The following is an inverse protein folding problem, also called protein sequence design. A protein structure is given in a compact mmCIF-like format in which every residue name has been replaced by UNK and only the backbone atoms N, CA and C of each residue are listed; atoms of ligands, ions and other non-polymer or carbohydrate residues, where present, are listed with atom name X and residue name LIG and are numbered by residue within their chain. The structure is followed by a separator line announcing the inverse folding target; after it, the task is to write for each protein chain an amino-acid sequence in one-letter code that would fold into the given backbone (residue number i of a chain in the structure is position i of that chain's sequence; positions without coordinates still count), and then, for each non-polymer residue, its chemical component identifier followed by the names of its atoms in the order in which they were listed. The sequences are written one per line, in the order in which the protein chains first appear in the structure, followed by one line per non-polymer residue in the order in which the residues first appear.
data_IF_590714470027
#
_entry.id   IF_590714470027
#
_cell.length_a   1.000
_cell.length_b   1.000
_cell.length_c   1.000
_cell.angle_alpha   90.00
_cell.angle_beta   90.00
_cell.angle_gamma   90.00
#
_symmetry.space_group_name_H-M   'P 1'
#
loop_
_entity.id
_entity.type
_entity.pdbx_description
1 polymer ?
#
# COMPACT_ATOMS: atom_id res chain seq x y z
N UNK A 1 27.31 7.38 -19.78
CA UNK A 1 26.10 7.62 -19.03
C UNK A 1 25.95 6.26 -18.12
N UNK A 2 25.82 6.09 -16.60
CA UNK A 2 25.56 4.92 -16.29
C UNK A 2 23.97 4.53 -17.03
N UNK A 3 24.02 3.41 -17.40
CA UNK A 3 22.59 2.78 -17.63
C UNK A 3 21.59 2.29 -16.16
N UNK A 4 20.52 3.07 -16.97
CA UNK A 4 19.51 3.10 -16.00
C UNK A 4 18.88 2.10 -15.16
N UNK A 5 18.76 1.20 -14.62
CA UNK A 5 18.26 0.21 -14.13
C UNK A 5 16.69 -0.30 -14.12
N UNK A 6 16.17 -1.39 -14.86
CA UNK A 6 14.78 -1.99 -15.44
C UNK A 6 13.90 -1.97 -13.77
N UNK A 7 12.47 -0.82 -14.11
CA UNK A 7 11.77 -0.50 -13.21
C UNK A 7 10.86 -1.64 -13.82
N UNK A 8 9.73 -2.67 -12.81
CA UNK A 8 8.71 -3.04 -12.78
C UNK A 8 7.40 -2.72 -12.30
N UNK A 9 7.02 -1.59 -13.30
CA UNK A 9 5.56 -0.85 -12.44
C UNK A 9 4.85 -1.59 -12.30
N UNK A 10 3.49 -1.65 -11.19
CA UNK A 10 2.45 -2.52 -10.56
C UNK A 10 1.59 -1.47 -10.39
N UNK A 11 0.56 -2.16 -10.63
CA UNK A 11 -1.02 -1.11 -10.62
C UNK A 11 -2.09 -1.70 -10.70
N UNK A 12 -3.07 -1.84 -9.57
CA UNK A 12 -4.27 -2.99 -9.26
C UNK A 12 -5.40 -2.26 -9.84
N UNK A 13 -5.75 -2.45 -11.04
CA UNK A 13 -7.41 -2.22 -11.58
C UNK A 13 -8.81 -2.77 -10.73
N UNK A 14 -9.72 -2.44 -10.29
CA UNK A 14 -10.89 -3.15 -9.63
C UNK A 14 -11.73 -1.92 -10.04
N UNK A 15 -12.62 -2.15 -11.32
CA UNK A 15 -13.78 -1.28 -11.24
C UNK A 15 -13.34 0.32 -11.63
N UNK A 16 -12.09 0.22 -12.07
CA UNK A 16 -11.56 1.90 -11.97
C UNK A 16 -10.65 2.12 -13.17
N UNK A 17 -11.23 1.45 -14.64
CA UNK A 17 -10.61 1.71 -15.73
C UNK A 17 -10.05 3.10 -16.31
N UNK A 18 -10.95 4.13 -15.59
CA UNK A 18 -10.30 5.48 -16.19
C UNK A 18 -9.87 6.04 -15.64
N UNK A 19 -9.39 5.96 -14.19
CA UNK A 19 -8.34 6.30 -13.38
C UNK A 19 -6.82 5.08 -14.25
N UNK A 20 -7.55 4.01 -14.15
CA UNK A 20 -5.77 3.37 -14.50
C UNK A 20 -5.52 4.04 -16.33
N UNK A 21 -6.40 4.09 -17.11
CA UNK A 21 -6.26 5.12 -18.40
C UNK A 21 -5.29 6.36 -18.03
N UNK A 22 -6.05 7.32 -17.26
CA UNK A 22 -5.35 8.78 -16.16
C UNK A 22 -4.04 8.26 -16.34
N UNK A 23 -3.61 6.90 -15.30
CA UNK A 23 -2.58 6.92 -14.76
C UNK A 23 -1.33 6.50 -15.90
N UNK A 24 -1.85 5.32 -16.76
CA UNK A 24 -1.24 5.44 -18.11
C UNK A 24 -0.68 6.49 -18.89
N UNK A 25 -1.66 7.17 -19.11
CA UNK A 25 -1.35 8.67 -19.89
C UNK A 25 -0.28 9.70 -19.10
N UNK A 26 -0.87 9.72 -17.49
CA UNK A 26 0.78 10.22 -16.68
C UNK A 26 1.95 9.80 -17.43
N UNK A 27 2.02 8.15 -17.11
CA UNK A 27 3.00 7.73 -17.59
C UNK A 27 3.86 7.85 -18.91
N UNK A 28 3.32 7.65 -20.06
CA UNK A 28 3.49 8.29 -21.30
C UNK A 28 4.30 9.37 -21.56
N UNK A 29 4.29 10.95 -20.32
CA UNK A 29 4.66 11.69 -20.31
C UNK A 29 5.94 12.16 -20.21
N UNK A 30 6.71 10.95 -19.58
CA UNK A 30 7.58 10.75 -19.07
C UNK A 30 8.77 9.94 -19.55
N UNK A 31 10.06 10.71 -19.48
CA UNK A 31 10.73 9.64 -20.34
C UNK A 31 11.94 8.55 -19.64
N UNK A 32 11.30 7.99 -18.64
CA UNK A 32 12.11 7.00 -18.01
C UNK A 32 12.25 5.47 -18.35
N UNK A 33 13.45 5.02 -18.89
CA UNK A 33 13.43 3.88 -19.64
C UNK A 33 15.09 3.02 -19.14
N UNK A 34 15.35 1.78 -18.61
CA UNK A 34 13.88 0.59 -19.53
C UNK A 34 13.18 0.79 -18.30
N UNK A 35 11.70 0.35 -18.77
CA UNK A 35 10.24 0.51 -18.44
C UNK A 35 9.53 -0.75 -18.06
N UNK A 36 8.90 -1.72 -17.86
CA UNK A 36 8.07 -2.74 -17.97
C UNK A 36 6.77 -2.27 -16.93
N UNK A 37 5.60 -2.39 -17.45
CA UNK A 37 4.08 -2.07 -16.90
C UNK A 37 3.55 -3.53 -16.51
N UNK A 38 2.99 -3.33 -15.52
CA UNK A 38 1.83 -4.51 -15.15
C UNK A 38 0.66 -3.88 -14.89
N UNK A 39 -0.35 -4.43 -15.56
CA UNK A 39 -1.81 -4.00 -14.36
C UNK A 39 -2.06 -5.06 -14.34
N UNK A 40 -2.24 -4.76 -12.94
CA UNK A 40 -3.29 -6.23 -12.63
C UNK A 40 -4.92 -5.76 -12.07
N UNK A 41 -5.83 -6.76 -13.16
CA UNK A 41 -6.93 -6.80 -13.02
C UNK A 41 -7.76 -7.38 -11.52
N UNK A 42 -7.99 -6.99 -11.19
CA UNK A 42 -8.36 -7.45 -9.67
C UNK A 42 -9.94 -8.32 -9.12
N UNK A 43 -10.60 -8.53 -10.64
CA UNK A 43 -11.96 -9.16 -11.23
C UNK A 43 -12.77 -7.93 -11.03
N UNK A 44 -12.45 -7.26 -12.47
CA UNK A 44 -13.33 -6.00 -12.76
C UNK A 44 -14.27 -6.60 -13.18
N UNK A 45 -16.04 -6.30 -13.02
CA UNK A 45 -16.98 -6.55 -13.80
C UNK A 45 -17.19 -6.61 -15.06
N UNK A 46 -16.46 -5.69 -15.71
CA UNK A 46 -15.49 -5.44 -17.18
C UNK A 46 -14.59 -5.78 -17.08
N UNK A 47 -14.24 -6.88 -18.19
CA UNK A 47 -12.65 -6.67 -18.15
C UNK A 47 -12.13 -5.80 -19.06
N UNK A 48 -11.33 -4.91 -18.67
CA UNK A 48 -10.40 -3.71 -19.29
C UNK A 48 -9.31 -4.92 -20.47
N UNK A 49 -8.94 -5.60 -20.39
CA UNK A 49 -7.71 -6.44 -21.48
C UNK A 49 -8.17 -6.16 -22.27
N UNK A 50 -9.04 -6.42 -22.97
CA UNK A 50 -9.13 -5.60 -24.55
C UNK A 50 -8.58 -4.35 -24.69
N UNK A 51 -9.27 -3.41 -23.82
CA UNK A 51 -9.56 -1.64 -24.17
C UNK A 51 -7.61 -1.46 -23.80
N UNK A 52 -7.42 -1.84 -22.76
CA UNK A 52 -6.05 -1.67 -22.67
C UNK A 52 -5.05 -2.18 -23.50
N UNK A 53 -4.70 -4.02 -24.01
CA UNK A 53 -3.73 -4.20 -24.97
C UNK A 53 -4.11 -3.48 -26.48
N UNK A 54 -5.59 -2.64 -26.62
CA UNK A 54 -5.22 -1.80 -27.99
C UNK A 54 -4.41 -0.67 -27.97
N UNK A 55 -5.17 -0.16 -26.29
CA UNK A 55 -4.50 1.28 -26.64
C UNK A 55 -3.17 1.84 -25.75
N UNK A 56 -2.52 0.14 -25.20
CA UNK A 56 -1.71 0.18 -24.64
C UNK A 56 -0.52 -0.70 -24.68
N UNK A 57 -0.42 -1.33 -26.14
CA UNK A 57 0.55 -2.32 -25.99
C UNK A 57 1.57 -2.78 -25.27
N UNK A 58 1.94 -1.51 -25.00
CA UNK A 58 3.14 -1.90 -23.86
C UNK A 58 3.28 -2.68 -22.06
N UNK A 59 1.87 -2.31 -21.91
CA UNK A 59 1.37 -2.92 -20.78
C UNK A 59 1.08 -4.50 -20.42
N UNK A 60 1.43 -5.21 -19.57
CA UNK A 60 1.10 -6.02 -19.78
C UNK A 60 -0.23 -6.90 -18.50
N UNK A 61 -1.26 -7.29 -18.68
CA UNK A 61 -2.78 -7.31 -17.96
C UNK A 61 -2.32 -8.41 -17.54
N UNK A 62 -2.76 -8.43 -16.27
CA UNK A 62 -3.01 -9.70 -15.44
C UNK A 62 -4.22 -9.24 -15.08
N UNK A 63 -5.10 -10.59 -15.37
CA UNK A 63 -6.07 -10.93 -14.54
C UNK A 63 -6.45 -11.75 -13.57
N UNK A 64 -7.08 -11.16 -12.44
CA UNK A 64 -7.44 -12.40 -11.18
C UNK A 64 -8.60 -12.67 -11.72
N UNK A 65 -9.54 -14.23 -11.30
CA UNK A 65 -10.89 -14.36 -11.03
C UNK A 65 -11.34 -14.13 -9.75
N UNK A 66 -11.06 -13.45 -8.81
CA UNK A 66 -11.32 -13.20 -7.42
C UNK A 66 -10.47 -11.67 -7.04
N UNK A 67 -10.97 -10.93 -6.31
CA UNK A 67 -10.74 -9.86 -6.01
C UNK A 67 -9.97 -10.32 -4.52
N UNK A 68 -8.67 -9.80 -5.07
CA UNK A 68 -7.14 -10.27 -4.07
C UNK A 68 -6.97 -9.09 -2.89
N UNK A 69 -7.62 -8.15 -3.26
CA UNK A 69 -6.86 -7.09 -2.74
C UNK A 69 -6.25 -6.51 -3.07
N UNK A 70 -5.89 -5.37 -1.99
CA UNK A 70 -4.65 -4.32 -2.72
C UNK A 70 -3.28 -5.29 -2.77
N UNK A 71 -2.40 -5.70 -1.77
CA UNK A 71 -1.83 -6.79 -1.16
C UNK A 71 -1.63 -7.97 -2.39
N UNK A 72 -2.84 -8.83 -2.61
CA UNK A 72 -2.61 -9.94 -3.09
C UNK A 72 -2.85 -9.25 -4.23
N UNK A 73 -3.59 -8.31 -4.85
CA UNK A 73 -3.56 -7.79 -6.64
C UNK A 73 -2.29 -7.38 -6.95
N UNK A 74 -0.90 -6.88 -5.63
CA UNK A 74 0.23 -6.48 -6.17
C UNK A 74 1.03 -7.64 -6.16
N UNK A 75 1.13 -8.46 -5.50
CA UNK A 75 2.03 -9.66 -5.11
C UNK A 75 0.70 -10.52 -6.69
N UNK A 76 0.31 -10.50 -7.35
CA UNK A 76 0.04 -11.65 -8.65
C UNK A 76 0.79 -11.00 -9.91
N UNK A 77 1.44 -9.82 -9.62
CA UNK A 77 2.54 -9.30 -10.73
C UNK A 77 3.39 -9.96 -10.74
N UNK A 78 4.23 -9.84 -9.03
CA UNK A 78 5.54 -10.73 -9.10
C UNK A 78 6.60 -11.10 -9.43
N UNK A 79 5.55 -12.42 -9.99
CA UNK A 79 6.42 -13.94 -10.76
C UNK A 79 6.98 -13.05 -11.91
N UNK A 80 6.18 -12.14 -12.56
CA UNK A 80 6.48 -11.87 -14.03
C UNK A 80 7.46 -10.18 -13.40
N UNK A 81 7.52 -9.98 -12.86
CA UNK A 81 8.30 -8.50 -12.50
C UNK A 81 9.89 -8.76 -12.75
N UNK A 82 10.47 -8.25 -13.68
CA UNK A 82 12.11 -8.30 -13.72
C UNK A 82 13.04 -7.11 -13.33
N UNK A 83 11.99 -6.03 -13.24
CA UNK A 83 13.12 -4.82 -12.60
C UNK A 83 13.78 -5.08 -11.30
N UNK A 84 14.93 -4.03 -11.38
CA UNK A 84 15.72 -4.14 -10.25
C UNK A 84 14.80 -3.57 -9.07
N UNK A 85 13.92 -2.54 -9.12
CA UNK A 85 13.17 -2.23 -8.49
C UNK A 85 11.78 -2.23 -8.96
N UNK A 86 11.02 -1.89 -8.27
CA UNK A 86 9.68 -2.75 -7.75
C UNK A 86 8.55 -1.05 -7.90
N UNK A 87 8.11 -0.81 -8.63
CA UNK A 87 7.49 0.16 -8.06
C UNK A 87 5.72 0.17 -8.40
N UNK A 88 5.21 -0.51 -6.69
CA UNK A 88 3.60 -0.55 -6.77
C UNK A 88 3.09 0.70 -6.56
N UNK A 89 2.11 1.51 -7.43
CA UNK A 89 1.32 2.36 -7.54
C UNK A 89 0.20 2.47 -7.17
N UNK A 90 -0.79 3.00 -6.81
CA UNK A 90 -2.35 3.22 -7.35
C UNK A 90 -2.45 3.76 -8.45
N UNK A 91 -3.71 2.97 -9.27
CA UNK A 91 -4.50 3.52 -10.19
C UNK A 91 -4.88 4.85 -10.43
N UNK A 92 -5.32 5.79 -9.30
CA UNK A 92 -5.92 6.63 -8.94
C UNK A 92 -4.75 7.98 -8.77
N UNK A 93 -3.47 7.30 -9.28
CA UNK A 93 -2.14 8.63 -8.99
C UNK A 93 -1.79 9.02 -9.94
N UNK A 94 -1.34 9.92 -10.31
CA UNK A 94 -1.10 10.69 -11.52
C UNK A 94 0.99 11.08 -11.32
N UNK A 95 2.13 10.75 -12.26
CA UNK A 95 2.82 10.93 -12.18
C UNK A 95 3.48 12.79 -12.60
N UNK A 96 4.34 13.23 -11.98
CA UNK A 96 4.99 14.38 -12.58
C UNK A 96 6.09 13.84 -13.17
N UNK A 97 6.77 14.92 -14.41
CA UNK A 97 7.93 14.92 -14.95
C UNK A 97 9.40 14.13 -13.55
N UNK A 98 10.10 13.57 -14.17
CA UNK A 98 11.34 13.03 -13.18
C UNK A 98 10.89 12.46 -12.23
N UNK A 99 9.61 11.76 -11.37
CA UNK A 99 9.44 11.24 -10.08
C UNK A 99 10.13 9.44 -9.89
N UNK A 100 9.91 9.17 -11.26
CA UNK A 100 10.74 7.61 -11.27
C UNK A 100 11.80 8.01 -11.14
N UNK A 101 13.08 8.82 -12.40
CA UNK A 101 14.60 8.86 -12.27
C UNK A 101 14.69 9.45 -10.49
N UNK A 102 14.27 10.16 -10.29
CA UNK A 102 14.74 10.64 -8.90
C UNK A 102 14.49 9.49 -7.66
N UNK A 103 13.59 8.92 -7.91
CA UNK A 103 13.29 7.95 -6.81
C UNK A 103 14.67 6.47 -7.16
N UNK A 104 14.41 6.12 -8.43
CA UNK A 104 15.70 5.51 -8.82
C UNK A 104 17.42 5.68 -8.52
N UNK A 105 17.55 7.14 -8.68
CA UNK A 105 18.94 7.71 -8.07
C UNK A 105 18.85 7.70 -7.03
N UNK A 106 18.03 8.04 -5.86
CA UNK A 106 17.69 7.86 -4.72
C UNK A 106 18.17 6.19 -3.78
N UNK A 107 17.74 5.50 -4.51
CA UNK A 107 17.68 3.89 -4.15
C UNK A 107 19.27 3.60 -4.38
N UNK A 108 19.54 3.80 -5.77
CA UNK A 108 21.08 3.63 -5.82
C UNK A 108 22.25 3.94 -5.07
N UNK A 109 21.89 5.40 -4.62
CA UNK A 109 22.88 6.11 -3.76
C UNK A 109 22.47 5.49 -2.21
N UNK A 110 21.56 5.38 -1.64
CA UNK A 110 21.28 4.81 -0.50
C UNK A 110 20.83 3.14 -0.28
N UNK A 111 22.27 2.10 -0.20
CA UNK A 111 22.49 0.68 -0.29
C UNK A 111 21.31 -0.16 1.05
N UNK A 112 21.05 1.04 2.06
CA UNK A 112 20.24 0.68 3.42
C UNK A 112 18.70 1.05 2.90
N UNK A 113 18.36 1.72 2.10
CA UNK A 113 16.85 1.24 1.96
C UNK A 113 16.28 0.57 0.74
N UNK A 114 15.08 -0.12 1.73
CA UNK A 114 14.37 -1.26 1.08
C UNK A 114 13.68 -0.51 0.40
N UNK A 115 12.88 0.28 0.80
CA UNK A 115 11.40 1.42 0.22
C UNK A 115 11.77 3.02 -0.12
N UNK A 116 11.57 3.49 -1.01
CA UNK A 116 11.16 4.94 -1.14
C UNK A 116 10.19 5.25 -1.64
N UNK A 117 9.24 6.30 -1.10
CA UNK A 117 8.14 6.85 -1.30
C UNK A 117 8.26 8.21 -1.64
N UNK A 118 7.25 8.81 -2.89
CA UNK A 118 7.67 9.95 -3.14
C UNK A 118 7.05 11.22 -1.90
N UNK A 119 7.17 11.76 -2.44
CA UNK A 119 5.79 13.11 -1.71
C UNK A 119 4.57 12.93 -2.48
N UNK A 120 3.13 12.29 -2.48
CA UNK A 120 1.83 12.94 -2.63
C UNK A 120 1.22 14.13 -1.65
N UNK A 121 0.67 14.33 -3.41
CA UNK A 121 -0.08 15.71 -3.11
C UNK A 121 -1.57 15.09 -3.54
N UNK A 122 -2.26 16.08 -2.84
CA UNK A 122 -4.01 15.91 -3.21
C UNK A 122 -3.94 16.54 -5.06
N UNK A 123 -5.26 15.84 -5.14
CA UNK A 123 -5.99 16.94 -6.05
C UNK A 123 -6.68 17.63 -5.58
N UNK A 124 -7.70 18.67 -6.33
CA UNK A 124 -8.23 19.50 -5.89
C UNK A 124 -9.47 18.62 -5.54
N UNK A 125 -10.56 19.30 -4.93
CA UNK A 125 -12.16 18.60 -4.55
C UNK A 125 -13.08 17.80 -5.54
N UNK A 126 -12.85 18.28 -7.09
CA UNK A 126 -13.23 18.25 -8.29
C UNK A 126 -12.18 17.06 -8.69
N UNK A 127 -11.08 16.67 -8.30
CA UNK A 127 -10.09 15.39 -9.11
C UNK A 127 -9.70 15.59 -10.42
N UNK A 128 -10.17 17.06 -10.90
CA UNK A 128 -9.73 17.36 -12.04
C UNK A 128 -8.20 18.07 -12.16
N UNK A 129 -7.89 18.78 -10.83
CA UNK A 129 -6.69 19.40 -11.02
C UNK A 129 -5.87 19.26 -10.13
N UNK A 130 -4.26 19.42 -9.50
CA UNK A 130 -3.28 19.36 -8.94
C UNK A 130 -3.69 20.19 -7.96
N UNK A 131 -3.38 20.10 -7.00
CA UNK A 131 -3.95 20.91 -5.49
C UNK A 131 -2.17 21.04 -4.81
N UNK A 132 -2.22 22.47 -4.04
CA UNK A 132 -0.83 22.58 -3.36
C UNK A 132 -1.07 22.10 -2.04
N UNK A 133 -2.28 20.90 -1.92
CA UNK A 133 -2.26 20.50 -0.55
C UNK A 133 -1.03 18.92 -0.51
N UNK A 134 -0.11 18.91 0.92
CA UNK A 134 0.71 17.75 0.75
C UNK A 134 -0.55 16.37 1.51
N UNK A 135 -1.00 15.47 0.93
CA UNK A 135 -1.04 13.82 1.36
C UNK A 135 -0.20 13.00 2.92
N UNK A 136 1.09 13.71 2.40
CA UNK A 136 1.63 12.76 2.60
C UNK A 136 3.41 12.86 2.04
N UNK A 137 3.86 12.92 3.39
CA UNK A 137 5.53 13.38 3.71
C UNK A 137 6.10 12.60 4.22
N UNK A 138 5.81 10.98 5.01
CA UNK A 138 5.82 9.68 5.35
C UNK A 138 4.88 10.37 6.77
N UNK A 139 5.06 8.96 7.62
CA UNK A 139 4.43 8.27 8.65
C UNK A 139 5.33 7.76 10.27
N UNK A 140 4.68 8.29 10.66
CA UNK A 140 5.44 8.04 12.36
C UNK A 140 4.93 6.40 12.54
N UNK A 141 5.79 6.32 13.53
CA UNK A 141 5.92 4.68 14.01
C UNK A 141 4.40 4.42 14.76
N UNK A 142 3.63 3.68 14.63
CA UNK A 142 2.67 2.56 15.37
C UNK A 142 2.71 2.98 16.44
N UNK A 143 2.10 3.47 17.35
CA UNK A 143 2.29 3.54 18.35
C UNK A 143 1.60 2.15 19.40
N UNK A 144 2.37 1.46 20.29
CA UNK A 144 2.44 0.06 20.48
C UNK A 144 0.98 0.24 22.06
N UNK A 145 0.70 1.42 22.11
CA UNK A 145 -0.72 1.18 22.83
C UNK A 145 -2.28 0.96 22.25
N UNK A 146 -2.02 2.18 21.19
CA UNK A 146 -3.14 2.46 20.24
C UNK A 146 -3.50 1.91 18.72
N UNK A 147 -1.99 1.25 18.33
CA UNK A 147 -1.82 0.76 17.15
C UNK A 147 -2.52 1.86 16.21
N UNK A 148 -2.11 3.09 16.35
CA UNK A 148 -1.97 4.29 15.31
C UNK A 148 -0.99 4.97 15.34
N UNK A 149 -0.77 5.41 13.69
CA UNK A 149 0.36 5.91 13.48
C UNK A 149 -0.26 7.72 13.05
N UNK A 150 0.17 8.52 12.72
CA UNK A 150 0.37 9.44 11.82
C UNK A 150 1.07 9.68 10.53
N UNK A 151 0.16 10.70 10.06
CA UNK A 151 0.68 11.14 8.47
C UNK A 151 1.31 12.25 8.71
N UNK A 152 2.84 12.42 7.84
CA UNK A 152 3.41 13.56 8.38
C UNK A 152 2.74 14.64 6.88
N UNK A 153 2.20 15.66 7.12
CA UNK A 153 2.70 16.74 6.11
C UNK A 153 0.67 16.35 5.93
N UNK A 154 0.03 15.57 6.31
CA UNK A 154 -1.19 15.59 5.57
C UNK A 154 -2.01 16.93 6.18
N UNK A 155 -2.84 17.29 5.15
CA UNK A 155 -3.57 18.62 4.30
C UNK A 155 -2.59 20.03 5.06
N UNK A 156 -1.37 19.98 4.95
CA UNK A 156 -0.81 21.30 4.85
C UNK A 156 -0.53 21.62 3.61
N UNK A 157 -0.10 22.71 3.78
CA UNK A 157 0.28 23.56 2.32
C UNK A 157 1.57 23.35 1.85
N UNK A 158 2.46 22.70 0.67
CA UNK A 158 3.31 22.80 0.31
C UNK A 158 4.21 24.06 0.40
N UNK A 159 5.18 24.34 0.88
CA UNK A 159 5.55 25.84 1.22
C UNK A 159 7.27 25.19 1.00
N UNK A 160 7.67 24.38 0.44
CA UNK A 160 9.01 23.31 0.44
C UNK A 160 9.22 22.61 1.69
N UNK A 161 8.88 22.96 2.56
CA UNK A 161 9.07 22.63 4.49
C UNK A 161 9.85 21.13 3.99
N UNK A 162 8.87 20.27 3.41
CA UNK A 162 9.61 18.72 3.10
C UNK A 162 10.39 19.13 1.83
N UNK A 163 11.63 19.44 1.80
CA UNK A 163 12.85 19.43 0.54
C UNK A 163 14.03 18.26 0.96
N UNK A 164 13.97 17.46 1.85
CA UNK A 164 15.25 16.43 1.68
C UNK A 164 14.69 15.30 2.05
N UNK A 165 14.99 14.32 1.87
CA UNK A 165 15.28 12.93 1.91
C UNK A 165 14.91 12.29 3.04
N UNK A 166 14.41 12.24 4.05
CA UNK A 166 14.43 11.66 5.39
C UNK A 166 13.90 10.45 5.35
N UNK A 167 14.59 9.82 6.57
CA UNK A 167 14.08 8.12 7.35
C UNK A 167 12.29 8.35 7.63
N UNK A 168 11.68 7.35 7.06
CA UNK A 168 10.17 7.31 7.76
C UNK A 168 10.16 5.90 8.23
N UNK A 169 9.17 5.93 8.94
CA UNK A 169 8.48 4.58 9.82
C UNK A 169 7.67 3.56 8.68
N UNK A 170 6.75 4.49 7.50
CA UNK A 170 6.12 3.71 6.47
C UNK A 170 6.30 4.47 5.16
N UNK A 171 6.55 3.27 4.25
CA UNK A 171 5.74 4.21 3.16
C UNK A 171 4.82 4.04 2.91
N UNK A 172 4.28 4.63 2.05
CA UNK A 172 2.70 4.91 1.65
C UNK A 172 2.36 4.06 0.60
N UNK A 173 1.23 3.17 0.34
CA UNK A 173 1.01 1.95 -1.01
C UNK A 173 0.32 2.84 -1.86
N UNK A 174 -0.06 4.02 -1.65
CA UNK A 174 -0.48 5.00 -3.50
C UNK A 174 0.75 4.93 -3.84
N UNK A 175 1.87 5.15 -3.16
CA UNK A 175 3.36 5.04 -4.61
C UNK A 175 4.69 4.63 -3.39
N UNK A 176 5.05 3.69 -3.90
CA UNK A 176 6.21 3.19 -3.59
C UNK A 176 7.39 1.98 -4.28
N UNK A 177 8.49 2.88 -4.75
CA UNK A 177 9.46 1.89 -5.00
C UNK A 177 10.23 1.20 -4.50
N UNK A 178 10.34 -0.14 -4.08
CA UNK A 178 11.51 -1.27 -3.09
C UNK A 178 11.97 -1.94 -4.12
N UNK A 179 12.91 -2.17 -3.49
CA UNK A 179 14.37 -2.57 -4.15
C UNK A 179 13.98 -4.26 -4.67
N UNK A 180 13.82 -5.02 -5.51
CA UNK A 180 13.50 -6.07 -5.75
C UNK A 180 14.18 -7.52 -4.50
N UNK A 181 15.35 -6.99 -4.35
CA UNK A 181 15.91 -8.02 -3.44
C UNK A 181 14.97 -8.37 -1.77
N UNK A 182 14.17 -7.11 -1.81
CA UNK A 182 13.48 -7.01 -0.89
C UNK A 182 12.32 -8.62 -0.49
N UNK A 183 12.17 -8.60 -1.68
CA UNK A 183 11.12 -10.11 -2.14
C UNK A 183 11.78 -11.43 -1.43
N UNK A 184 13.16 -11.51 -1.64
CA UNK A 184 13.77 -12.96 -1.27
C UNK A 184 14.01 -12.15 -0.22
N UNK A 185 14.36 -11.21 0.92
CA UNK A 185 14.99 -11.24 2.42
C UNK A 185 13.86 -11.41 3.25
N UNK A 186 12.83 -10.65 2.51
CA UNK A 186 11.63 -10.11 3.94
C UNK A 186 10.39 -10.50 3.38
N UNK A 187 10.06 -11.20 1.89
CA UNK A 187 9.05 -11.71 1.40
C UNK A 187 8.01 -10.71 0.90
N UNK A 188 6.78 -11.49 0.63
CA UNK A 188 5.90 -10.97 -0.09
C UNK A 188 5.24 -9.63 0.77
N UNK A 189 4.16 -8.76 -0.19
CA UNK A 189 3.32 -7.89 0.81
C UNK A 189 2.04 -9.35 1.74
N UNK A 190 1.96 -8.94 3.15
CA UNK A 190 1.01 -10.41 3.87
C UNK A 190 -0.69 -10.35 2.71
N UNK A 191 -1.01 -10.91 2.10
CA UNK A 191 -2.48 -10.86 1.85
C UNK A 191 -3.39 -10.77 2.58
N UNK A 192 -3.30 -11.54 3.90
CA UNK A 192 -4.41 -11.33 4.85
C UNK A 192 -5.52 -10.12 5.00
N UNK A 193 -3.96 -9.15 5.00
CA UNK A 193 -4.30 -7.97 5.09
C UNK A 193 -5.66 -7.65 4.22
N UNK A 194 -5.48 -7.73 3.03
CA UNK A 194 -6.50 -7.41 1.92
C UNK A 194 -6.49 -6.10 1.44
N UNK A 195 -6.65 -5.00 2.34
CA UNK A 195 -6.74 -3.84 2.07
C UNK A 195 -6.17 -2.75 3.32
N UNK A 196 -5.21 -1.83 3.31
CA UNK A 196 -4.06 -1.61 4.51
C UNK A 196 -3.93 -1.97 5.85
N UNK A 197 -2.49 -1.04 6.08
CA UNK A 197 -1.88 -1.90 7.22
C UNK A 197 -0.95 -3.33 6.28
N UNK A 198 -0.92 -3.54 5.24
CA UNK A 198 -0.01 -4.48 4.29
C UNK A 198 1.65 -3.80 4.67
N UNK A 199 1.42 -2.61 3.84
CA UNK A 199 2.16 -1.85 3.23
C UNK A 199 3.60 -1.31 5.01
N UNK A 200 2.66 -1.43 5.97
CA UNK A 200 2.62 -1.14 7.15
C UNK A 200 3.71 -2.41 7.53
N UNK A 201 3.18 -3.77 7.92
CA UNK A 201 3.43 -5.05 7.68
C UNK A 201 4.81 -4.74 7.37
N UNK A 202 4.69 -4.85 5.72
CA UNK A 202 5.84 -5.04 5.05
C UNK A 202 6.86 -4.28 5.83
N UNK A 203 6.93 -2.81 5.61
CA UNK A 203 7.85 -1.93 6.14
C UNK A 203 8.41 -2.43 7.64
N UNK A 204 7.28 -2.74 8.45
CA UNK A 204 8.51 -3.59 10.03
C UNK A 204 9.21 -4.82 9.42
N UNK A 205 8.74 -5.86 8.44
CA UNK A 205 9.46 -6.72 8.29
C UNK A 205 11.13 -6.52 7.67
N UNK A 206 10.79 -5.34 6.46
CA UNK A 206 12.05 -4.63 6.35
C UNK A 206 12.88 -4.63 7.36
N UNK A 207 12.39 -3.63 8.16
CA UNK A 207 13.29 -2.91 9.35
C UNK A 207 14.00 -4.18 10.20
N UNK A 208 13.36 -5.50 10.47
CA UNK A 208 14.15 -6.12 11.39
C UNK A 208 14.77 -7.30 10.50
N UNK A 209 15.22 -7.02 9.29
CA UNK A 209 16.42 -7.45 8.32
C UNK A 209 17.51 -5.83 8.22
N UNK A 210 17.29 -4.89 8.42
CA UNK A 210 18.11 -4.04 8.40
C UNK A 210 17.80 -2.74 7.59
N UNK A 211 16.80 -2.77 7.10
CA UNK A 211 16.13 -2.06 5.55
C UNK A 211 15.85 -0.77 6.03
N UNK A 212 16.06 0.21 5.83
CA UNK A 212 15.03 1.53 6.18
C UNK A 212 14.21 1.56 5.22
N UNK A 213 12.53 2.76 5.59
CA UNK A 213 12.04 3.55 4.65
C UNK A 213 12.55 4.90 4.74
N UNK A 214 12.29 5.23 3.33
CA UNK A 214 12.30 7.03 3.31
C UNK A 214 11.37 7.48 2.28
N UNK A 215 11.15 8.58 2.17
CA UNK A 215 10.51 9.64 1.07
C UNK A 215 11.54 10.21 0.66
N UNK A 216 11.26 10.44 -0.29
CA UNK A 216 12.13 11.27 -1.24
C UNK A 216 11.16 12.42 -2.18
N UNK A 217 11.46 13.68 -1.19
CA UNK A 217 10.78 15.22 -1.90
C UNK A 217 10.50 15.28 -3.33
N UNK A 218 11.44 15.15 -3.58
CA UNK A 218 11.64 15.61 -4.85
C UNK A 218 11.46 14.80 -6.05
N UNK A 219 11.08 13.43 -5.89
CA UNK A 219 10.04 13.11 -6.25
C UNK A 219 8.89 13.26 -5.82
N UNK A 220 7.65 13.62 -6.99
CA UNK A 220 6.16 14.25 -6.65
C UNK A 220 5.24 13.06 -6.99
N UNK A 221 4.08 12.91 -7.16
CA UNK A 221 3.25 12.14 -7.32
C UNK A 221 1.58 13.25 -6.70
N UNK A 222 0.68 13.29 -7.46
CA UNK A 222 -0.54 13.12 -7.24
C UNK A 222 -1.42 12.13 -6.98
N UNK A 223 -2.54 12.12 -6.06
CA UNK A 223 -3.10 10.93 -5.37
C UNK A 223 -4.54 11.44 -4.98
N UNK A 224 -5.70 10.90 -6.37
CA UNK A 224 -6.98 11.29 -5.78
C UNK A 224 -8.01 10.78 -4.86
N UNK A 225 -6.95 10.04 -3.81
CA UNK A 225 -7.74 9.63 -3.13
C UNK A 225 -9.23 8.87 -2.42
N UNK A 226 -9.27 7.45 -2.11
CA UNK A 226 -10.58 6.73 -2.64
C UNK A 226 -11.67 7.34 -3.46
N UNK A 227 -10.87 6.91 -4.64
CA UNK A 227 -12.02 6.72 -5.77
C UNK A 227 -12.55 5.44 -5.85
N UNK A 228 -12.32 4.76 -5.23
CA UNK A 228 -12.76 3.15 -4.78
C UNK A 228 -13.21 2.94 -3.67
N UNK A 229 -12.91 3.18 -3.04
CA UNK A 229 -13.95 2.69 -1.70
C UNK A 229 -14.67 3.99 -0.82
N UNK A 230 -14.56 5.33 -0.69
CA UNK A 230 -15.18 6.32 -0.34
C UNK A 230 -14.90 6.49 1.27
N UNK A 231 -14.63 7.82 1.79
CA UNK A 231 -14.18 8.28 2.89
C UNK A 231 -14.50 7.90 4.21
N UNK A 232 -16.00 7.48 4.30
CA UNK A 232 -16.55 6.45 5.69
C UNK A 232 -17.82 5.51 5.24
N UNK A 233 -16.73 4.49 4.61
CA UNK A 233 -17.62 3.32 4.37
C UNK A 233 -17.69 2.28 5.85
N UNK A 234 -18.42 1.19 5.47
CA UNK A 234 -18.42 -0.27 6.39
C UNK A 234 -16.84 -0.72 6.03
N UNK A 235 -17.10 -1.06 5.05
CA UNK A 235 -15.78 -1.90 4.37
C UNK A 235 -14.48 -1.04 5.11
N UNK A 236 -13.76 0.69 4.73
CA UNK A 236 -13.10 0.76 5.38
C UNK A 236 -13.03 0.71 7.09
N UNK A 237 -13.84 0.60 7.56
CA UNK A 237 -14.32 0.46 9.18
C UNK A 237 -13.75 -0.58 9.48
N UNK A 238 -14.45 -2.09 8.61
CA UNK A 238 -13.97 -3.05 8.40
C UNK A 238 -12.55 -3.44 8.63
N UNK A 239 -11.51 -2.95 7.74
CA UNK A 239 -10.91 -3.70 7.76
C UNK A 239 -9.71 -2.75 8.66
N UNK A 240 -9.76 -1.41 9.06
CA UNK A 240 -8.74 -0.60 9.85
C UNK A 240 -8.96 -1.41 10.46
N UNK A 241 -9.81 -1.47 11.21
CA UNK A 241 -9.60 -2.15 12.58
C UNK A 241 -9.62 -3.56 12.86
N UNK A 242 -9.67 -4.47 12.07
CA UNK A 242 -9.33 -5.88 12.09
C UNK A 242 -7.77 -5.61 11.98
N UNK A 243 -7.54 -5.06 10.36
CA UNK A 243 -5.57 -4.67 10.30
C UNK A 243 -5.17 -4.07 11.31
N UNK A 244 -5.86 -3.57 11.95
CA UNK A 244 -4.77 -3.20 13.13
C UNK A 244 -4.68 -3.80 14.34
N UNK A 245 -5.48 -4.58 14.76
CA UNK A 245 -5.30 -5.45 15.71
C UNK A 245 -4.20 -6.94 15.14
N UNK A 246 -4.31 -7.28 13.78
CA UNK A 246 -3.65 -8.50 12.83
C UNK A 246 -2.09 -7.74 13.07
N UNK A 247 -1.60 -6.49 12.99
CA UNK A 247 -0.60 -6.03 12.83
C UNK A 247 0.19 -6.21 13.83
N UNK A 248 -0.51 -5.70 15.10
CA UNK A 248 -0.21 -5.76 16.17
C UNK A 248 0.36 -7.23 16.69
N UNK A 249 -0.85 -8.17 16.35
CA UNK A 249 -0.09 -9.47 16.84
C UNK A 249 0.64 -9.72 15.64
N UNK A 250 1.16 -9.45 15.03
CA UNK A 250 2.31 -9.96 13.87
C UNK A 250 3.79 -9.41 13.96
N UNK A 251 3.55 -8.11 14.83
CA UNK A 251 4.96 -6.94 14.31
C UNK A 251 5.49 -6.68 16.10
N UNK A 252 4.50 -7.03 17.27
CA UNK A 252 4.83 -6.64 18.43
C UNK A 252 5.28 -8.15 19.42
N UNK A 253 5.98 -8.15 20.59
CA UNK A 253 6.15 -9.39 21.26
C UNK A 253 5.18 -9.38 21.90
N UNK A 254 4.96 -10.73 22.60
CA UNK A 254 3.75 -10.64 23.34
C UNK A 254 3.51 -10.17 24.82
N UNK A 255 5.08 -9.42 25.38
CA UNK A 255 4.71 -8.57 26.71
C UNK A 255 4.08 -7.28 25.73
N UNK A 256 4.24 -6.70 24.46
CA UNK A 256 3.78 -5.42 24.58
C UNK A 256 2.39 -5.57 23.48
N UNK A 257 2.03 -6.76 23.71
CA UNK A 257 0.80 -7.21 23.50
C UNK A 257 -0.90 -6.24 24.54
N UNK A 258 0.39 -6.90 25.35
CA UNK A 258 -0.65 -7.09 26.90
C UNK A 258 -1.31 -5.54 27.20
N UNK A 259 -0.26 -4.36 26.96
CA UNK A 259 -1.58 -3.16 27.27
C UNK A 259 -1.97 -3.12 26.07
N UNK A 260 -1.97 -3.10 25.02
CA UNK A 260 -2.41 -3.08 24.08
C UNK A 260 -3.86 -3.17 23.97
N UNK A 261 -3.87 -4.71 23.96
CA UNK A 261 -5.23 -5.19 24.71
C UNK A 261 -5.64 -5.00 25.49
N UNK A 262 -5.32 -5.05 26.69
CA UNK A 262 -5.93 -3.91 28.05
C UNK A 262 -6.79 -2.81 27.18
N UNK A 263 -5.94 -1.70 26.55
CA UNK A 263 -6.79 -0.72 25.99
C UNK A 263 -7.43 -0.79 24.79
N UNK A 264 -7.24 -1.87 24.14
CA UNK A 264 -8.57 -2.34 23.33
C UNK A 264 -10.09 -2.36 23.69
N UNK A 265 -10.03 -3.25 24.76
CA UNK A 265 -10.99 -3.75 25.24
C UNK A 265 -11.92 -2.76 26.17
N UNK A 266 -11.00 -2.03 27.30
CA UNK A 266 -11.59 -0.98 28.27
C UNK A 266 -11.88 0.33 27.79
N UNK A 267 -10.85 0.64 26.94
CA UNK A 267 -11.00 2.33 26.34
C UNK A 267 -11.65 2.17 24.57
N UNK A 268 -11.00 1.18 23.79
CA UNK A 268 -11.13 1.65 22.19
C UNK A 268 -12.40 0.91 21.43
N UNK A 269 -13.11 -0.48 22.55
CA UNK A 269 -14.06 -0.95 22.18
C UNK A 269 -15.13 -0.65 22.57
N UNK A 270 -15.38 0.11 24.34
CA UNK A 270 -16.62 0.41 24.55
C UNK A 270 -16.52 1.55 23.33
N UNK A 271 -15.89 3.12 23.84
CA UNK A 271 -15.67 4.38 22.84
C UNK A 271 -16.28 3.87 21.51
N UNK A 272 -16.00 3.15 20.79
CA UNK A 272 -16.37 2.90 19.12
C UNK A 272 -17.96 2.26 19.03
N UNK A 273 -18.14 1.75 20.04
CA UNK A 273 -19.98 1.05 20.47
C UNK A 273 -20.37 1.88 20.65
N UNK A 274 -20.23 2.68 21.77
CA UNK A 274 -20.79 4.23 22.15
C UNK A 274 -21.05 5.24 21.01
N UNK A 275 -19.74 5.81 20.82
CA UNK A 275 -19.81 6.81 18.97
C UNK A 275 -21.12 6.30 18.18
N UNK A 276 -20.90 5.05 18.02
CA UNK A 276 -21.62 4.01 16.44
C UNK A 276 -23.49 4.32 16.76
N UNK A 277 -23.38 4.04 18.66
CA UNK A 277 -24.46 3.56 18.73
C UNK A 277 -25.59 5.23 18.91
N UNK A 278 -24.34 5.80 19.43
CA UNK A 278 -25.27 7.30 19.77
C UNK A 278 -25.63 8.02 18.57
N UNK A 279 -24.31 8.03 17.20
CA UNK A 279 -24.45 8.47 16.12
C UNK A 279 -26.00 7.82 15.10
N UNK A 280 -26.41 6.44 15.86
CA UNK A 280 -27.10 5.54 14.88
C UNK A 280 -26.61 4.87 13.77
N UNK A 281 -25.39 5.09 13.65
CA UNK A 281 -24.21 4.51 12.70
C UNK A 281 -24.22 2.59 12.98
N UNK A 282 -25.47 2.07 12.86
CA UNK A 282 -25.22 0.60 13.14
C UNK A 282 -24.61 0.00 11.88
N UNK A 283 -24.52 0.24 10.96
CA UNK A 283 -23.94 -0.35 9.70
C UNK A 283 -22.17 -0.31 10.01
N UNK A 284 -21.97 0.63 10.75
CA UNK A 284 -20.18 0.63 10.98
C UNK A 284 -20.16 -0.04 12.30
N UNK A 285 -20.86 0.36 13.27
CA UNK A 285 -20.85 -0.79 14.67
C UNK A 285 -20.62 -1.87 14.25
N UNK A 286 -21.72 -2.19 12.84
CA UNK A 286 -21.73 -3.97 12.79
C UNK A 286 -20.56 -4.46 12.20
N UNK A 287 -19.69 -3.34 11.61
CA UNK A 287 -18.31 -3.62 10.55
C UNK A 287 -17.27 -3.54 11.98
N UNK A 288 -17.37 -2.52 12.49
CA UNK A 288 -16.41 -2.82 13.86
C UNK A 288 -16.30 -3.91 14.56
N UNK A 289 -17.60 -4.45 14.98
CA UNK A 289 -17.95 -5.70 15.72
C UNK A 289 -16.75 -6.75 15.01
N UNK A 290 -17.88 -7.00 13.56
CA UNK A 290 -17.25 -7.90 13.19
C UNK A 290 -15.72 -7.99 12.65
N UNK A 291 -15.35 -6.75 12.57
CA UNK A 291 -13.71 -6.74 12.66
C UNK A 291 -12.59 -7.36 13.64
N UNK A 292 -13.68 -6.98 14.93
CA UNK A 292 -13.06 -7.28 16.43
C UNK A 292 -13.10 -9.04 16.34
N UNK A 293 -14.62 -9.83 16.08
CA UNK A 293 -14.58 -10.96 16.10
C UNK A 293 -13.67 -11.72 15.32
N UNK A 294 -13.64 -11.30 13.88
CA UNK A 294 -12.33 -11.64 13.56
C UNK A 294 -11.26 -12.32 13.57
N UNK A 295 -11.02 -11.17 14.20
CA UNK A 295 -9.68 -11.34 15.00
C UNK A 295 -9.70 -12.22 16.14
N UNK A 296 -10.13 -12.61 16.95
CA UNK A 296 -10.61 -13.78 18.09
C UNK A 296 -10.21 -15.19 17.43
N UNK A 297 -11.23 -15.31 16.72
CA UNK A 297 -11.47 -16.12 15.09
C UNK A 297 -10.66 -16.92 14.60
N UNK A 298 -9.32 -16.03 14.25
CA UNK A 298 -8.37 -16.18 13.69
C UNK A 298 -7.21 -16.68 14.46
N UNK A 299 -7.15 -15.97 15.87
CA UNK A 299 -6.51 -16.50 16.85
C UNK A 299 -6.76 -18.19 16.95
N UNK A 300 -7.94 -18.09 17.26
CA UNK A 300 -7.99 -19.34 17.34
C UNK A 300 -7.48 -20.98 16.76
N UNK A 301 -8.19 -20.15 15.21
CA UNK A 301 -7.60 -21.12 14.62
C UNK A 301 -5.60 -21.39 14.45
N UNK A 302 -5.05 -20.27 14.82
CA UNK A 302 -3.58 -20.51 15.19
C UNK A 302 -3.25 -21.49 15.69
N UNK A 303 -3.81 -21.60 17.08
CA UNK A 303 -3.78 -22.53 18.20
C UNK A 303 -3.83 -23.47 17.67
N UNK A 304 -5.23 -24.09 16.95
CA UNK A 304 -5.59 -25.02 16.75
C UNK A 304 -4.98 -26.12 15.70
N UNK A 305 -4.62 -25.32 14.63
CA UNK A 305 -3.91 -25.61 13.15
C UNK A 305 -2.51 -25.75 13.80
N UNK A 306 -1.76 -27.05 13.48
CA UNK A 306 -0.54 -27.01 13.48
C UNK A 306 0.00 -26.49 11.76
N UNK A 307 1.18 -25.68 12.49
CA UNK A 307 1.70 -25.10 11.88
C UNK A 307 1.70 -25.04 10.00
N UNK A 308 0.72 -24.16 9.69
CA UNK A 308 0.95 -23.80 8.65
C UNK A 308 2.11 -23.09 8.11
N UNK A 309 3.07 -23.83 7.85
CA UNK A 309 4.08 -23.04 7.17
C UNK A 309 3.75 -21.97 5.82
N UNK A 310 4.16 -20.87 6.14
CA UNK A 310 3.41 -19.76 4.40
C UNK A 310 4.48 -19.58 3.92
N UNK A 311 5.18 -20.99 2.89
CA UNK A 311 6.15 -20.82 1.96
C UNK A 311 5.15 -20.73 1.06
N UNK A 312 6.09 -20.04 0.20
CA UNK A 312 5.13 -19.60 -1.10
C UNK A 312 5.03 -21.07 -1.74
N UNK A 313 3.42 -21.21 -2.62
CA UNK A 313 3.85 -22.23 -3.01
C UNK A 313 5.02 -22.55 -4.46
N UNK A 314 5.82 -23.28 -4.16
CA UNK A 314 6.70 -23.25 -5.12
C UNK A 314 6.35 -23.55 -6.66
N UNK A 315 5.31 -23.80 -7.02
CA UNK A 315 4.99 -24.01 -8.37
C UNK A 315 4.96 -22.27 -9.11
N UNK A 316 4.79 -21.18 -8.38
CA UNK A 316 4.59 -19.83 -8.72
C UNK A 316 5.99 -19.35 -9.18
N UNK A 317 7.19 -19.89 -8.42
CA UNK A 317 8.08 -19.19 -8.31
C UNK A 317 9.33 -18.97 -9.42
N UNK A 318 9.15 -20.59 -10.18
CA UNK A 318 10.01 -20.84 -11.04
C UNK A 318 9.23 -21.84 -12.48
N UNK A 319 8.61 -21.15 -13.81
CA UNK A 319 8.45 -22.04 -14.68
C UNK A 319 8.74 -21.25 -15.99
N UNK A 320 10.05 -21.49 -16.07
CA UNK A 320 11.24 -20.98 -17.42
C UNK A 320 10.11 -20.52 -18.20
#
# INVERSE_FOLDING_TARGET
MRELPLVSLITVNYNGLDYTTELLNSIRSFSYAPLEIFVVDNASVVNPEKILNQNYPEVKVIRSEKNLGFAGGNNLALPFAKGKYLFFINNDAEFTSNCLQTLVEFMENHLDAGVVSPLLCYFNESKTTTSDLIQYAGMTQVNALTARNKTIGEKERDTNQYSTAQKIAYAHGAAMLVRQKVLKDVGLMYDKFFLYYEELDWCERMRKEGLNCYVEPNARIYHKESAAVGASSALKTYFLNRNRILFMRRNKSSLKLIPFFIFLIFFTIPKNVYTFFVRGEFKLLRAFLEAVKWNVVDINRKIFSKKVNYSMPRDYIFKN
#
